data_IF_728467444779
#
_entry.id   IF_728467444779
#
_cell.length_a   1.000
_cell.length_b   1.000
_cell.length_c   1.000
_cell.angle_alpha   90.00
_cell.angle_beta   90.00
_cell.angle_gamma   90.00
#
_symmetry.space_group_name_H-M   'P 1'
#
loop_
_entity.id
_entity.type
_entity.pdbx_description
1 polymer ?
#
# COMPACT_ATOMS: atom_id res chain seq x y z
N UNK A 1 55.80 5.72 -40.51
CA UNK A 1 54.60 5.71 -39.99
C UNK A 1 54.20 4.90 -38.80
N UNK A 2 54.70 4.88 -37.88
CA UNK A 2 54.11 4.27 -36.56
C UNK A 2 53.08 4.73 -35.80
N UNK A 3 51.82 4.23 -35.87
CA UNK A 3 50.24 4.67 -35.19
C UNK A 3 50.99 4.04 -33.49
N UNK A 4 50.51 4.63 -32.44
CA UNK A 4 50.27 4.36 -31.48
C UNK A 4 48.80 4.47 -31.24
N UNK A 5 48.87 3.28 -30.72
CA UNK A 5 47.26 3.05 -29.94
C UNK A 5 47.25 3.08 -28.78
N UNK A 6 45.83 4.38 -28.35
CA UNK A 6 45.81 4.39 -27.25
C UNK A 6 45.12 3.36 -26.22
N UNK A 7 45.24 2.76 -25.52
CA UNK A 7 44.62 2.27 -24.61
C UNK A 7 43.65 3.10 -23.58
N UNK A 8 42.54 3.23 -23.92
CA UNK A 8 41.27 3.57 -23.06
C UNK A 8 40.89 2.79 -22.40
N UNK A 9 41.06 2.49 -20.82
CA UNK A 9 40.46 1.98 -19.74
C UNK A 9 38.94 2.45 -19.63
N UNK A 10 38.15 1.44 -20.03
CA UNK A 10 36.75 1.71 -19.64
C UNK A 10 36.60 1.52 -18.30
N UNK A 11 36.25 2.26 -16.84
CA UNK A 11 36.18 1.88 -15.68
C UNK A 11 34.54 1.27 -15.55
N UNK A 12 34.52 0.05 -15.52
CA UNK A 12 33.10 -0.30 -15.31
C UNK A 12 32.84 0.22 -13.93
N UNK A 13 31.90 1.17 -13.77
CA UNK A 13 31.01 0.80 -12.14
C UNK A 13 30.07 0.12 -12.44
N UNK A 14 30.17 -0.82 -11.45
CA UNK A 14 28.89 -1.72 -10.70
C UNK A 14 28.40 -1.01 -9.63
N UNK A 15 27.44 -0.43 -9.84
CA UNK A 15 26.78 -0.19 -9.34
C UNK A 15 26.05 -1.28 -7.90
N UNK A 16 26.89 -1.35 -6.47
CA UNK A 16 26.38 -2.12 -5.84
C UNK A 16 24.87 -1.88 -5.39
N UNK A 17 23.48 -2.41 -5.63
CA UNK A 17 22.51 -1.94 -5.72
C UNK A 17 22.36 -2.44 -3.82
N UNK A 18 21.91 -1.43 -2.99
CA UNK A 18 21.70 -1.37 -1.70
C UNK A 18 20.71 -2.72 -1.24
N UNK A 19 20.71 -3.41 -0.80
CA UNK A 19 19.77 -4.58 -0.33
C UNK A 19 18.65 -4.09 0.35
N UNK A 20 18.25 -2.90 0.94
CA UNK A 20 17.36 -2.12 1.78
C UNK A 20 16.30 -1.74 0.39
N UNK A 21 16.84 -1.15 -0.18
CA UNK A 21 15.83 -0.61 -1.74
C UNK A 21 15.65 -1.47 -2.52
N UNK A 22 15.98 -3.09 -2.34
CA UNK A 22 15.22 -4.15 -3.00
C UNK A 22 14.46 -4.71 -2.81
N UNK A 23 14.22 -4.73 -1.40
CA UNK A 23 13.45 -4.84 -0.11
C UNK A 23 12.19 -4.46 -0.18
N UNK A 24 12.74 -3.69 -0.39
CA UNK A 24 11.17 -2.23 -0.29
C UNK A 24 10.29 -2.37 -1.15
N UNK A 25 10.74 -2.56 -2.47
CA UNK A 25 10.45 -2.81 -4.00
C UNK A 25 9.47 -4.18 -4.31
N UNK A 26 10.18 -5.23 -3.69
CA UNK A 26 9.46 -6.74 -3.51
C UNK A 26 8.17 -6.68 -2.41
N UNK A 27 8.12 -5.78 -1.55
CA UNK A 27 7.25 -5.96 -0.70
C UNK A 27 5.78 -5.10 -0.99
N UNK A 28 6.39 -3.78 -1.75
CA UNK A 28 5.55 -2.43 -2.50
C UNK A 28 4.95 -3.50 -4.02
N UNK A 29 5.63 -4.55 -4.95
CA UNK A 29 4.99 -4.96 -5.19
C UNK A 29 4.30 -6.02 -5.27
N UNK A 30 4.05 -6.79 -3.70
CA UNK A 30 3.32 -7.75 -3.60
C UNK A 30 2.55 -7.40 -3.62
N UNK A 31 1.89 -6.21 -2.44
CA UNK A 31 1.25 -5.46 -1.84
C UNK A 31 0.31 -5.04 -3.12
N UNK A 32 0.88 -4.15 -4.35
CA UNK A 32 -0.13 -3.80 -5.48
C UNK A 32 -0.39 -5.53 -5.93
N UNK A 33 0.18 -6.41 -6.34
CA UNK A 33 -0.13 -7.41 -6.46
C UNK A 33 -1.69 -8.16 -5.46
N UNK A 34 -1.68 -7.99 -4.71
CA UNK A 34 -2.95 -8.59 -3.55
C UNK A 34 -3.93 -7.89 -3.97
N UNK A 35 -3.56 -6.34 -3.45
CA UNK A 35 -4.68 -5.18 -3.74
C UNK A 35 -5.35 -5.23 -5.02
N UNK A 36 -4.80 -5.31 -6.19
CA UNK A 36 -5.09 -5.25 -7.64
C UNK A 36 -5.98 -6.05 -7.58
N UNK A 37 -5.75 -7.90 -7.36
CA UNK A 37 -6.55 -8.80 -6.82
C UNK A 37 -7.60 -9.40 -6.21
N UNK A 38 -7.84 -8.19 -5.83
CA UNK A 38 -9.28 -8.29 -4.99
C UNK A 38 -10.11 -7.06 -5.29
N UNK A 39 -9.89 -6.02 -5.19
CA UNK A 39 -10.27 -4.93 -5.75
C UNK A 39 -11.94 -5.29 -6.28
N UNK A 40 -12.14 -6.03 -7.36
CA UNK A 40 -13.21 -6.16 -7.96
C UNK A 40 -14.09 -6.82 -6.85
N UNK A 41 -13.90 -7.99 -6.38
CA UNK A 41 -14.91 -8.45 -5.43
C UNK A 41 -14.63 -7.60 -4.14
N UNK A 42 -13.87 -6.63 -3.81
CA UNK A 42 -14.19 -5.54 -2.79
C UNK A 42 -15.73 -4.89 -3.07
N UNK A 43 -15.75 -4.32 -4.29
CA UNK A 43 -16.25 -3.50 -5.21
C UNK A 43 -17.95 -3.98 -4.92
N UNK A 44 -17.95 -5.18 -5.92
CA UNK A 44 -19.45 -5.71 -5.94
C UNK A 44 -19.88 -6.45 -4.25
N UNK A 45 -18.98 -6.46 -3.61
CA UNK A 45 -19.90 -6.99 -2.23
C UNK A 45 -20.31 -5.74 -1.02
N UNK A 46 -19.07 -4.61 -1.59
CA UNK A 46 -19.35 -2.97 -0.79
C UNK A 46 -18.27 -3.83 0.69
N UNK A 47 -17.46 -4.01 0.57
CA UNK A 47 -16.57 -4.89 1.80
C UNK A 47 -15.27 -4.91 1.42
N UNK A 48 -14.70 -4.47 2.35
CA UNK A 48 -12.85 -4.16 2.72
C UNK A 48 -12.62 -5.78 2.65
N UNK A 49 -11.25 -5.67 2.16
CA UNK A 49 -11.01 -7.31 2.06
C UNK A 49 -9.39 -6.70 2.65
N UNK A 50 -8.67 -7.46 3.51
CA UNK A 50 -7.63 -7.67 4.27
C UNK A 50 -6.49 -8.59 4.44
N UNK A 51 -5.64 -8.08 4.46
CA UNK A 51 -4.37 -9.58 5.13
C UNK A 51 -3.41 -8.97 5.49
N UNK A 52 -2.09 -9.91 5.86
CA UNK A 52 -1.00 -9.58 6.58
C UNK A 52 -0.10 -10.00 5.39
N UNK A 53 1.31 -8.81 5.30
CA UNK A 53 2.31 -9.56 4.20
C UNK A 53 3.46 -10.03 5.54
N UNK A 54 4.25 -11.26 5.25
CA UNK A 54 4.75 -10.73 5.74
C UNK A 54 6.83 -11.99 5.45
N UNK A 55 7.53 -12.23 6.16
CA UNK A 55 8.86 -12.97 5.24
C UNK A 55 8.57 -14.25 6.12
N UNK A 56 9.02 -15.14 5.63
CA UNK A 56 9.28 -16.78 6.08
C UNK A 56 10.62 -16.84 6.70
N UNK A 57 11.21 -18.19 7.22
CA UNK A 57 12.20 -18.30 7.86
C UNK A 57 13.75 -18.02 6.57
N UNK A 58 13.40 -18.44 5.62
CA UNK A 58 14.23 -17.90 4.61
C UNK A 58 14.07 -16.63 4.07
N UNK A 59 13.81 -15.75 4.49
CA UNK A 59 13.21 -14.04 4.12
C UNK A 59 12.61 -13.74 2.90
N UNK A 60 11.77 -14.76 2.07
CA UNK A 60 11.09 -14.50 1.04
C UNK A 60 9.44 -14.11 1.76
N UNK A 61 9.14 -13.11 1.23
CA UNK A 61 8.19 -12.42 1.08
C UNK A 61 6.51 -13.33 0.81
N UNK A 62 5.85 -13.15 2.32
CA UNK A 62 4.67 -13.98 2.12
C UNK A 62 3.13 -13.32 2.13
N UNK A 63 2.20 -13.25 1.11
CA UNK A 63 0.96 -12.56 1.71
C UNK A 63 -0.02 -14.03 2.50
N UNK A 64 -1.39 -13.31 3.26
CA UNK A 64 -2.12 -13.70 3.42
C UNK A 64 -2.74 -14.29 2.82
N UNK A 65 -3.96 -15.31 2.56
CA UNK A 65 -4.31 -15.22 1.69
C UNK A 65 -5.73 -14.06 1.88
N UNK A 66 -6.66 -12.87 1.36
CA UNK A 66 -7.38 -12.35 1.73
C UNK A 66 -8.35 -12.35 1.85
N UNK A 67 -8.83 -12.12 3.42
CA UNK A 67 -10.26 -12.14 4.14
C UNK A 67 -11.00 -11.14 3.86
N UNK A 68 -12.39 -11.63 3.55
CA UNK A 68 -13.67 -10.72 3.33
C UNK A 68 -13.90 -9.63 4.80
N UNK A 69 -13.78 -8.89 4.74
CA UNK A 69 -14.20 -7.79 6.25
C UNK A 69 -16.00 -7.64 6.32
N UNK A 70 -16.23 -6.20 6.93
CA UNK A 70 -17.17 -5.48 6.90
C UNK A 70 -17.13 -4.35 6.19
N UNK A 71 -17.89 -3.42 6.33
CA UNK A 71 -18.10 -1.86 5.29
C UNK A 71 -16.85 -1.34 5.49
N UNK A 72 -16.50 -0.93 6.45
CA UNK A 72 -15.22 -0.08 7.64
C UNK A 72 -14.42 -0.44 8.04
N UNK A 73 -14.37 -2.22 8.08
CA UNK A 73 -13.55 -2.77 9.20
C UNK A 73 -12.76 -4.06 8.39
N UNK A 74 -12.09 -4.49 8.82
CA UNK A 74 -11.15 -5.74 8.52
C UNK A 74 -10.66 -5.96 9.33
N UNK A 75 -10.33 -7.49 9.67
CA UNK A 75 -9.55 -8.21 11.01
C UNK A 75 -8.37 -9.19 10.16
N UNK A 76 -7.26 -8.60 10.02
CA UNK A 76 -6.36 -9.66 9.49
C UNK A 76 -5.86 -10.64 9.70
N UNK A 77 -5.64 -11.94 8.77
CA UNK A 77 -5.04 -12.89 9.09
C UNK A 77 -3.37 -13.49 8.91
N UNK A 78 -2.55 -13.80 9.71
CA UNK A 78 -1.49 -14.10 9.77
C UNK A 78 -1.23 -14.98 8.21
N UNK A 79 0.22 -14.45 7.64
CA UNK A 79 0.42 -15.86 6.86
C UNK A 79 0.69 -17.07 7.56
N UNK A 80 0.92 -18.27 7.10
CA UNK A 80 0.60 -19.24 7.50
C UNK A 80 2.47 -19.58 8.34
N UNK A 81 3.43 -19.44 6.34
CA UNK A 81 4.73 -19.26 6.51
C UNK A 81 5.51 -18.25 7.43
N UNK A 82 4.41 -17.19 7.55
CA UNK A 82 5.49 -15.76 8.08
C UNK A 82 5.87 -16.15 9.51
N UNK A 83 7.36 -15.46 9.91
CA UNK A 83 8.32 -15.73 10.77
C UNK A 83 8.41 -14.18 11.45
N UNK A 84 8.30 -13.23 10.84
CA UNK A 84 7.93 -11.65 11.15
C UNK A 84 6.67 -11.27 10.05
N UNK A 85 6.02 -10.52 10.50
CA UNK A 85 5.14 -9.42 9.83
C UNK A 85 5.95 -8.21 9.49
N UNK A 86 5.47 -7.95 8.27
CA UNK A 86 5.96 -6.16 7.67
C UNK A 86 5.18 -5.54 7.85
N UNK A 87 4.09 -6.02 6.68
CA UNK A 87 2.70 -4.92 6.57
C UNK A 87 1.34 -5.76 6.55
N UNK A 88 0.25 -4.77 7.29
CA UNK A 88 -0.76 -4.53 6.45
C UNK A 88 -1.40 -4.71 5.15
N UNK A 89 -2.22 -5.22 4.49
CA UNK A 89 -3.09 -4.96 3.35
C UNK A 89 -4.48 -4.93 3.66
N UNK A 90 -5.17 -3.88 3.37
CA UNK A 90 -6.57 -3.56 2.79
C UNK A 90 -7.02 -3.09 1.80
N UNK A 91 -8.54 -2.92 1.51
CA UNK A 91 -9.03 -2.22 0.15
C UNK A 91 -10.55 -1.67 1.28
N UNK A 92 -10.45 -0.08 1.07
CA UNK A 92 -11.48 0.30 1.10
C UNK A 92 -12.80 -0.44 -0.16
N UNK A 93 -14.45 -0.49 0.36
CA UNK A 93 -15.64 -1.30 0.13
C UNK A 93 -15.45 -0.23 -1.83
N UNK A 94 -16.71 -0.70 -2.15
CA UNK A 94 -17.48 0.47 -3.07
C UNK A 94 -17.68 1.43 -2.89
N UNK A 95 -17.25 2.67 -3.77
CA UNK A 95 -18.07 3.58 -3.55
C UNK A 95 -19.33 4.08 -3.14
N UNK A 96 -18.92 5.55 -2.46
CA UNK A 96 -20.09 6.07 -1.78
C UNK A 96 -20.09 7.40 -1.82
N UNK A 97 -21.17 8.26 -2.29
CA UNK A 97 -20.90 9.59 -2.03
C UNK A 97 -21.34 9.89 -0.82
N UNK A 98 -21.47 9.55 -0.01
CA UNK A 98 -22.10 9.84 1.61
C UNK A 98 -20.50 9.18 2.47
N UNK A 99 -19.44 9.00 1.87
CA UNK A 99 -18.15 8.59 2.76
C UNK A 99 -16.84 8.62 2.03
N UNK A 100 -15.88 9.20 2.81
CA UNK A 100 -14.54 9.36 2.15
C UNK A 100 -13.63 8.16 2.75
N UNK A 101 -13.88 7.43 1.52
CA UNK A 101 -13.40 6.12 1.07
C UNK A 101 -11.56 6.42 0.38
N UNK A 102 -11.45 7.31 0.01
CA UNK A 102 -10.52 7.97 -0.87
C UNK A 102 -8.98 8.36 -0.63
N UNK A 103 -8.98 8.44 1.21
CA UNK A 103 -7.95 8.35 2.25
C UNK A 103 -8.23 7.46 3.24
N UNK A 104 -6.77 6.84 3.74
CA UNK A 104 -6.47 6.20 4.90
C UNK A 104 -7.17 6.64 6.43
N UNK A 105 -8.32 6.17 6.96
CA UNK A 105 -9.25 6.40 8.28
C UNK A 105 -7.69 6.94 8.91
N UNK A 106 -8.08 7.76 10.18
CA UNK A 106 -7.25 7.50 11.50
C UNK A 106 -6.62 6.16 12.07
N UNK A 107 -8.11 5.40 12.11
CA UNK A 107 -8.05 4.39 12.65
C UNK A 107 -7.01 3.29 11.84
N UNK A 108 -6.93 3.11 10.62
CA UNK A 108 -6.47 2.59 9.83
C UNK A 108 -4.55 2.70 10.25
N UNK A 109 -4.08 4.18 10.36
CA UNK A 109 -3.54 4.57 10.47
C UNK A 109 -2.72 4.08 12.04
N UNK A 110 -3.88 4.46 12.94
CA UNK A 110 -3.52 3.47 14.30
C UNK A 110 -3.46 2.23 14.65
N UNK A 111 -4.25 1.67 13.91
CA UNK A 111 -4.26 -0.05 14.10
C UNK A 111 -2.59 -0.97 13.58
N UNK A 112 -2.12 0.41 12.14
CA UNK A 112 -0.88 -0.41 11.89
C UNK A 112 0.24 -0.06 12.61
N UNK A 113 -0.08 1.45 13.47
CA UNK A 113 0.98 1.62 14.64
C UNK A 113 1.07 0.73 15.73
N UNK A 114 0.31 0.16 16.25
CA UNK A 114 -0.76 -0.75 17.17
C UNK A 114 0.17 -2.20 17.52
N UNK A 115 -0.10 -2.51 15.83
CA UNK A 115 0.57 -3.56 15.30
C UNK A 115 2.12 -3.33 15.33
N UNK A 116 2.91 -2.58 15.11
CA UNK A 116 4.40 -2.20 14.77
C UNK A 116 4.51 -2.74 13.64
N UNK A 117 3.82 -2.29 12.38
CA UNK A 117 4.02 -2.87 10.82
C UNK A 117 3.56 -1.71 10.09
N UNK A 118 3.87 -1.60 9.24
CA UNK A 118 3.54 -1.03 7.96
C UNK A 118 1.53 -1.15 7.25
N UNK A 119 1.65 -0.16 6.58
CA UNK A 119 0.15 -0.67 5.63
C UNK A 119 -0.34 -0.40 4.23
N UNK A 120 -0.86 -1.10 3.38
CA UNK A 120 -0.99 -1.16 2.19
C UNK A 120 -2.57 -1.02 1.66
N UNK A 121 -2.46 0.09 1.33
CA UNK A 121 -4.65 0.29 1.18
C UNK A 121 -4.47 0.89 -0.35
N UNK A 122 -5.68 0.26 -0.76
CA UNK A 122 -6.34 0.50 -2.41
C UNK A 122 -7.99 1.61 -1.78
N UNK A 123 -8.25 1.96 -2.90
CA UNK A 123 -9.37 2.60 -2.90
C UNK A 123 -9.98 2.98 -3.93
N UNK A 124 -11.31 2.93 -3.86
CA UNK A 124 -12.20 2.77 -4.72
C UNK A 124 -11.78 3.61 -6.05
N UNK A 125 -11.63 4.84 -6.33
CA UNK A 125 -11.15 5.58 -6.86
C UNK A 125 -9.44 4.82 -7.70
N UNK A 126 -9.10 3.88 -7.10
CA UNK A 126 -8.02 3.17 -7.36
C UNK A 126 -6.80 4.05 -7.15
N UNK A 127 -6.44 5.00 -5.94
CA UNK A 127 -5.58 5.01 -5.68
C UNK A 127 -4.84 3.98 -4.67
N UNK A 128 -3.46 4.35 -4.61
CA UNK A 128 -2.76 3.12 -3.92
C UNK A 128 -1.96 3.87 -2.87
N UNK A 129 -1.69 3.48 -1.49
CA UNK A 129 -1.60 4.74 -0.17
C UNK A 129 -0.56 3.12 0.20
N UNK A 130 0.62 3.55 0.87
CA UNK A 130 1.51 3.58 2.04
C UNK A 130 1.52 4.27 3.04
N UNK A 131 1.19 3.24 4.48
CA UNK A 131 1.20 3.65 5.99
C UNK A 131 2.41 3.27 6.67
N UNK A 132 3.03 4.24 7.06
CA UNK A 132 4.25 4.27 7.67
C UNK A 132 3.92 3.86 8.62
N UNK A 133 4.03 2.48 9.64
CA UNK A 133 3.01 2.29 10.78
C UNK A 133 4.40 2.77 12.32
N UNK A 134 5.79 3.45 11.68
CA UNK A 134 6.17 4.10 12.74
C UNK A 134 5.91 5.27 13.15
N UNK A 135 5.88 6.41 12.00
CA UNK A 135 5.59 7.57 11.94
C UNK A 135 4.51 8.11 11.93
N UNK A 136 3.35 7.10 11.56
CA UNK A 136 1.69 7.37 11.21
C UNK A 136 1.76 8.35 9.86
N UNK A 137 2.28 8.61 9.07
CA UNK A 137 2.46 8.93 7.85
C UNK A 137 1.65 8.43 6.85
N UNK A 138 0.97 8.66 6.38
CA UNK A 138 0.69 8.05 5.08
C UNK A 138 0.55 8.68 3.49
N UNK A 139 1.28 8.31 2.72
CA UNK A 139 1.73 8.77 1.75
C UNK A 139 0.96 7.96 0.46
N UNK A 140 0.89 8.63 -0.67
CA UNK A 140 -0.35 8.11 -1.85
C UNK A 140 1.36 7.44 -2.42
N UNK A 141 1.41 6.21 -2.54
CA UNK A 141 2.35 5.69 -4.08
C UNK A 141 1.81 6.25 -5.34
N UNK A 142 0.88 6.19 -5.80
CA UNK A 142 -0.50 6.49 -6.61
C UNK A 142 -1.47 7.17 -6.77
N UNK A 143 -2.01 7.72 -7.63
CA UNK A 143 -3.50 8.42 -7.82
C UNK A 143 -4.47 7.42 -8.41
N UNK A 144 -5.49 8.35 -8.80
CA UNK A 144 -6.41 7.56 -9.62
C UNK A 144 -6.34 6.73 -10.77
N UNK A 145 -7.07 5.58 -10.92
CA UNK A 145 -6.69 4.39 -11.57
C UNK A 145 -5.23 3.70 -11.74
N UNK A 146 -4.70 4.27 -10.69
CA UNK A 146 -3.38 2.89 -10.67
C UNK A 146 -3.60 1.66 -10.05
N UNK A 147 -4.61 1.14 -9.41
CA UNK A 147 -5.32 0.22 -9.08
C UNK A 147 -6.22 0.31 -9.88
N UNK A 148 -7.03 -1.70 -9.83
CA UNK A 148 -8.76 -1.34 -10.01
C UNK A 148 -9.53 -0.54 -9.54
N UNK A 149 -10.33 0.36 -10.70
CA UNK A 149 -11.18 1.52 -10.39
C UNK A 149 -12.81 0.98 -10.02
N UNK A 150 -13.22 1.68 -8.95
CA UNK A 150 -14.59 0.89 -9.40
C UNK A 150 -15.24 1.89 -10.43
N UNK A 151 -15.77 0.99 -10.82
CA UNK A 151 -16.90 1.39 -12.01
C UNK A 151 -18.26 2.53 -11.81
N UNK A 152 -18.32 2.80 -10.55
CA UNK A 152 -19.42 3.53 -10.14
C UNK A 152 -18.88 4.82 -9.44
N UNK A 153 -16.84 4.93 -9.38
CA UNK A 153 -16.58 6.27 -8.85
C UNK A 153 -16.68 7.63 -9.59
N UNK A 154 -16.91 8.32 -8.02
CA UNK A 154 -16.69 9.93 -8.60
C UNK A 154 -15.94 10.70 -8.10
N UNK A 155 -15.08 11.09 -8.90
CA UNK A 155 -13.52 11.98 -8.10
C UNK A 155 -14.26 13.82 -7.46
N UNK A 156 -13.96 13.28 -6.52
CA UNK A 156 -13.92 14.83 -5.24
C UNK A 156 -14.85 14.77 -4.67
N UNK A 157 -15.65 14.20 -4.39
CA UNK A 157 -17.07 14.06 -3.74
C UNK A 157 -16.75 14.59 -1.83
N UNK A 158 -15.38 14.06 -1.52
CA UNK A 158 -15.02 14.61 -0.43
C UNK A 158 -13.66 15.64 0.00
N UNK A 159 -14.25 16.79 -1.16
CA UNK A 159 -12.53 17.44 -1.68
C UNK A 159 -11.51 16.90 -2.16
N UNK A 160 -10.09 17.83 -2.06
CA UNK A 160 -8.83 16.96 -2.54
C UNK A 160 -7.89 16.31 -1.72
N UNK A 161 -7.92 15.41 -2.46
CA UNK A 161 -6.99 14.02 -1.94
C UNK A 161 -5.21 14.77 -1.96
N UNK A 162 -4.70 14.81 -0.59
CA UNK A 162 -3.35 15.39 -0.77
C UNK A 162 -2.68 14.13 -1.22
N UNK A 163 -1.30 14.06 -1.16
CA UNK A 163 -0.02 12.91 -1.62
C UNK A 163 0.28 12.65 -0.22
N UNK A 164 0.04 13.01 0.86
CA UNK A 164 0.42 12.62 2.10
C UNK A 164 -0.33 13.74 3.13
N UNK A 165 -0.77 12.77 4.25
CA UNK A 165 -1.11 13.05 5.13
C UNK A 165 -0.64 12.56 6.59
N UNK A 166 -0.55 13.35 7.98
CA UNK A 166 -0.01 13.24 9.57
C UNK A 166 -1.45 12.56 9.54
N UNK A 167 -1.05 12.13 11.25
CA UNK A 167 -2.39 11.57 11.83
C UNK A 167 -2.88 13.07 12.46
N UNK A 168 -2.64 14.10 12.66
CA UNK A 168 -3.42 15.32 12.71
C UNK A 168 -4.41 15.81 11.71
N UNK A 169 -3.63 15.83 10.66
CA UNK A 169 -4.58 16.02 8.98
C UNK A 169 -5.25 14.82 8.77
N UNK A 170 -5.64 14.02 9.40
CA UNK A 170 -6.42 12.79 9.12
C UNK A 170 -7.67 12.64 10.13
N UNK A 171 -6.99 13.58 11.84
CA UNK A 171 -8.00 13.76 12.60
C UNK A 171 -8.67 14.92 12.28
N UNK A 172 -7.99 16.08 11.48
CA UNK A 172 -8.82 16.82 11.31
C UNK A 172 -9.77 16.64 9.78
N UNK A 173 -9.44 16.06 9.23
CA UNK A 173 -10.26 15.29 7.98
C UNK A 173 -11.69 14.64 8.89
N UNK A 174 -11.44 13.56 9.47
CA UNK A 174 -12.24 12.93 10.07
C UNK A 174 -13.47 13.48 11.13
N UNK A 175 -12.55 14.51 11.98
CA UNK A 175 -12.74 15.00 13.24
C UNK A 175 -14.15 15.74 13.01
N UNK A 176 -13.61 17.00 11.97
CA UNK A 176 -14.52 17.98 11.78
C UNK A 176 -15.92 17.58 11.22
N UNK A 177 -17.08 17.36 12.22
CA UNK A 177 -18.34 17.71 11.43
C UNK A 177 -18.88 18.92 11.79
#
# INVERSE_FOLDING_TARGET
MLARIAATSLALWLGLALPGAAQLSDELALARQVLASVQAASFDRNREFCGMLGRTKDGRLVASKPRRGRRVSCLPRRPFRAKTLVASYHTHGAYKQNADGEVPSLDDVLGDMDDGVDGYLATPGGRFWYIDGTTGVSRQICGLGCLPQDPGFIPGAWGPVRKVYTLEQLARRFGGG
#
